data_IF_976248680812
#
_entry.id   IF_976248680812
#
_cell.length_a   1.000
_cell.length_b   1.000
_cell.length_c   1.000
_cell.angle_alpha   90.00
_cell.angle_beta   90.00
_cell.angle_gamma   90.00
#
_symmetry.space_group_name_H-M   'P 1'
#
loop_
_entity.id
_entity.type
_entity.pdbx_description
1 polymer ?
#
# COMPACT_ATOMS: atom_id res chain seq x y z
N UNK A 1 -32.38 8.21 -13.20
CA UNK A 1 -31.23 8.80 -11.70
C UNK A 1 -32.11 9.84 -10.57
N UNK A 2 -33.18 10.51 -11.28
CA UNK A 2 -33.73 11.43 -10.34
C UNK A 2 -34.70 11.09 -8.82
N UNK A 3 -35.20 9.28 -9.44
CA UNK A 3 -35.40 8.63 -8.30
C UNK A 3 -34.75 8.33 -7.23
N UNK A 4 -33.39 7.89 -7.54
CA UNK A 4 -32.56 7.37 -6.56
C UNK A 4 -32.05 8.19 -5.58
N UNK A 5 -32.32 9.87 -6.17
CA UNK A 5 -32.12 10.95 -5.04
C UNK A 5 -33.04 11.46 -4.31
N UNK A 6 -34.35 11.25 -4.58
CA UNK A 6 -35.37 11.65 -3.98
C UNK A 6 -35.62 10.56 -2.53
N UNK A 7 -34.86 9.21 -2.99
CA UNK A 7 -35.19 8.12 -1.99
C UNK A 7 -34.17 8.45 -0.66
N UNK A 8 -32.75 8.89 -1.31
CA UNK A 8 -32.06 9.33 -0.26
C UNK A 8 -32.40 10.62 0.68
N UNK A 9 -32.85 10.96 -0.04
CA UNK A 9 -34.15 12.32 0.75
C UNK A 9 -34.80 11.99 1.76
N UNK A 10 -35.58 11.06 1.55
CA UNK A 10 -36.94 10.64 1.94
C UNK A 10 -37.19 9.50 3.16
N UNK A 11 -35.70 9.03 3.27
CA UNK A 11 -35.51 7.81 4.64
C UNK A 11 -35.29 8.97 5.75
N UNK A 12 -36.29 8.77 6.70
CA UNK A 12 -35.32 9.74 8.11
C UNK A 12 -34.41 8.87 8.43
N UNK A 13 -32.88 10.00 8.54
CA UNK A 13 -31.72 9.66 8.82
C UNK A 13 -32.03 8.60 10.16
N UNK A 14 -31.25 7.63 9.79
CA UNK A 14 -30.24 6.94 10.36
C UNK A 14 -29.06 6.71 9.50
N UNK A 15 -28.18 7.87 8.95
CA UNK A 15 -26.94 7.34 8.66
C UNK A 15 -26.21 6.82 9.39
N UNK A 16 -26.16 5.39 8.71
CA UNK A 16 -25.54 4.34 9.26
C UNK A 16 -25.85 2.96 9.36
N UNK A 17 -27.64 2.52 9.19
CA UNK A 17 -28.02 1.10 9.18
C UNK A 17 -27.91 0.72 7.61
N UNK A 18 -28.15 0.83 6.28
CA UNK A 18 -27.80 0.03 5.44
C UNK A 18 -27.09 -0.86 5.15
N UNK A 19 -27.36 -2.67 4.94
CA UNK A 19 -26.53 -2.87 5.37
C UNK A 19 -25.72 -3.02 4.19
N UNK A 20 -23.81 -3.39 4.34
CA UNK A 20 -23.38 -3.30 3.67
C UNK A 20 -23.34 -3.91 2.06
N UNK A 21 -24.25 -4.65 2.13
CA UNK A 21 -24.83 -5.51 0.85
C UNK A 21 -25.92 -4.97 -0.37
N UNK A 22 -26.48 -3.58 0.34
CA UNK A 22 -27.67 -2.86 -0.50
C UNK A 22 -26.90 -1.74 -0.11
N UNK A 23 -25.38 -1.60 -0.35
CA UNK A 23 -24.66 -0.07 -0.47
C UNK A 23 -24.47 -0.06 -2.32
N UNK A 24 -24.60 0.74 -3.29
CA UNK A 24 -24.34 0.73 -4.48
C UNK A 24 -22.64 0.82 -4.01
N UNK A 25 -22.42 1.18 -3.57
CA UNK A 25 -20.93 2.30 -3.55
C UNK A 25 -19.72 1.08 -2.30
N UNK A 26 -20.40 0.42 -1.80
CA UNK A 26 -19.53 -0.73 -1.32
C UNK A 26 -19.28 -2.14 -1.80
N UNK A 27 -17.96 -1.97 -2.54
CA UNK A 27 -17.01 -2.97 -2.86
C UNK A 27 -16.47 -3.27 -1.76
N UNK A 28 -16.85 -4.78 -1.82
CA UNK A 28 -15.61 -5.83 -0.94
C UNK A 28 -14.42 -5.90 -1.32
N UNK A 29 -13.65 -4.99 -0.37
CA UNK A 29 -11.83 -5.53 -0.60
C UNK A 29 -11.37 -6.76 -1.07
N UNK A 30 -11.99 -7.44 -1.20
CA UNK A 30 -11.65 -9.38 -1.04
C UNK A 30 -12.11 -8.80 -2.95
N UNK A 31 -12.72 -8.24 -3.33
CA UNK A 31 -12.90 -7.95 -4.87
C UNK A 31 -11.74 -7.81 -5.23
N UNK A 32 -11.22 -7.98 -6.04
CA UNK A 32 -10.08 -7.53 -7.09
C UNK A 32 -10.01 -6.92 -8.01
N UNK A 33 -9.98 -5.30 -8.26
CA UNK A 33 -9.62 -4.43 -9.59
C UNK A 33 -8.80 -4.72 -10.48
N UNK A 34 -8.57 -4.40 -11.61
CA UNK A 34 -7.98 -4.40 -12.51
C UNK A 34 -7.24 -2.77 -12.63
N UNK A 35 -5.97 -3.07 -12.06
CA UNK A 35 -4.64 -2.00 -11.65
C UNK A 35 -4.49 -1.39 -12.71
N UNK A 36 -4.08 -1.63 -13.99
CA UNK A 36 -3.70 -1.67 -14.94
C UNK A 36 -3.27 -2.75 -16.27
N UNK A 37 -2.41 -1.94 -17.26
CA UNK A 37 -2.43 -3.31 -18.30
C UNK A 37 -0.75 -3.46 -18.77
N UNK A 38 -0.58 -4.17 -19.17
CA UNK A 38 0.64 -4.02 -19.82
C UNK A 38 0.78 -4.83 -21.21
N UNK A 39 1.22 -4.61 -22.37
CA UNK A 39 1.22 -5.08 -23.79
C UNK A 39 2.16 -5.48 -24.06
N UNK A 40 2.54 -6.54 -24.73
CA UNK A 40 3.84 -7.01 -25.51
C UNK A 40 3.36 -7.33 -26.59
N UNK A 41 4.10 -6.80 -27.98
CA UNK A 41 4.25 -7.60 -29.45
C UNK A 41 4.79 -8.52 -29.28
N UNK A 42 4.05 -9.60 -30.42
CA UNK A 42 4.35 -10.71 -30.40
C UNK A 42 5.02 -11.82 -31.86
N UNK A 43 5.37 -10.36 -32.08
CA UNK A 43 5.94 -10.57 -33.69
C UNK A 43 7.36 -11.16 -33.47
N UNK A 44 8.16 -11.13 -32.64
CA UNK A 44 9.33 -12.25 -32.13
C UNK A 44 9.36 -13.82 -32.22
N UNK A 45 7.68 -14.20 -31.68
CA UNK A 45 7.42 -15.58 -32.03
C UNK A 45 7.43 -16.08 -33.42
N UNK A 46 7.36 -15.41 -34.78
CA UNK A 46 7.08 -15.55 -35.75
C UNK A 46 8.30 -15.60 -36.39
N UNK A 47 9.73 -15.59 -35.36
CA UNK A 47 10.91 -16.07 -35.94
C UNK A 47 11.48 -16.90 -34.68
N UNK A 48 10.19 -17.61 -33.77
CA UNK A 48 10.73 -18.45 -32.94
C UNK A 48 11.85 -18.08 -31.80
N UNK A 49 11.94 -16.73 -31.60
CA UNK A 49 12.79 -15.82 -30.94
C UNK A 49 12.04 -15.79 -29.61
N UNK A 50 13.07 -15.81 -28.29
CA UNK A 50 12.73 -15.89 -26.83
C UNK A 50 12.20 -14.53 -26.80
N UNK A 51 11.48 -13.72 -26.16
CA UNK A 51 11.02 -12.57 -25.84
C UNK A 51 11.04 -12.30 -24.62
N UNK A 52 12.21 -11.66 -23.86
CA UNK A 52 12.23 -10.82 -22.23
C UNK A 52 12.39 -9.42 -22.51
N UNK A 53 11.43 -8.67 -21.85
CA UNK A 53 11.14 -7.55 -21.55
C UNK A 53 10.32 -7.32 -20.15
N UNK A 54 11.16 -5.51 -20.01
CA UNK A 54 10.46 -5.08 -18.93
C UNK A 54 9.33 -3.92 -19.24
N UNK A 55 7.56 -4.17 -19.01
CA UNK A 55 6.54 -4.11 -19.71
C UNK A 55 6.44 -2.87 -18.90
N UNK A 56 5.57 -1.63 -19.18
CA UNK A 56 5.30 -0.64 -18.14
C UNK A 56 3.70 -1.10 -17.99
N UNK A 57 3.51 -0.70 -16.32
CA UNK A 57 2.10 -1.01 -16.33
C UNK A 57 1.29 0.56 -16.29
N UNK A 58 0.38 0.69 -17.02
CA UNK A 58 -0.46 1.94 -17.39
C UNK A 58 -1.88 1.60 -17.13
N UNK A 59 -2.55 2.11 -15.90
CA UNK A 59 -4.07 2.81 -15.37
C UNK A 59 -4.55 3.24 -16.39
N UNK A 60 -5.38 2.79 -16.18
CA UNK A 60 -7.10 3.53 -17.46
C UNK A 60 -6.99 5.08 -17.37
N UNK A 61 -5.79 5.82 -16.28
CA UNK A 61 -5.70 7.39 -16.40
C UNK A 61 -4.27 7.48 -17.55
N UNK A 62 -3.99 6.60 -18.39
CA UNK A 62 -2.51 6.20 -19.05
C UNK A 62 -1.35 6.85 -18.51
N UNK A 63 -1.37 6.59 -17.10
CA UNK A 63 -0.39 6.91 -16.03
C UNK A 63 0.28 5.40 -15.62
N UNK A 64 1.67 5.59 -15.54
CA UNK A 64 2.76 4.60 -15.51
C UNK A 64 2.51 4.28 -14.06
N UNK A 65 1.86 3.36 -13.44
CA UNK A 65 1.88 2.80 -12.02
C UNK A 65 3.29 2.14 -11.35
N UNK A 66 3.35 1.23 -12.56
CA UNK A 66 4.85 0.11 -12.45
C UNK A 66 5.12 -0.51 -13.56
N UNK A 67 5.77 -1.68 -13.45
CA UNK A 67 6.57 -2.65 -14.37
C UNK A 67 6.25 -3.61 -14.24
N UNK A 68 6.40 -4.53 -14.85
CA UNK A 68 6.20 -6.00 -15.43
C UNK A 68 7.02 -6.78 -15.99
N UNK A 69 8.13 -7.85 -15.62
CA UNK A 69 9.23 -8.32 -16.02
C UNK A 69 8.41 -9.88 -16.71
N UNK A 70 7.99 -10.01 -17.83
CA UNK A 70 7.60 -10.74 -18.40
C UNK A 70 8.75 -11.67 -19.40
N UNK A 71 8.79 -12.87 -19.56
CA UNK A 71 9.60 -13.82 -20.42
C UNK A 71 8.69 -14.86 -21.26
N UNK A 72 8.46 -15.25 -22.46
CA UNK A 72 8.05 -15.61 -23.76
C UNK A 72 8.59 -15.91 -24.28
N UNK A 73 8.90 -17.79 -24.38
CA UNK A 73 9.61 -18.88 -25.22
C UNK A 73 8.28 -19.03 -26.84
N UNK A 74 8.28 -19.37 -27.79
CA UNK A 74 7.81 -20.24 -28.76
C UNK A 74 8.42 -21.65 -28.22
N UNK A 75 8.03 -22.70 -28.17
CA UNK A 75 8.51 -24.09 -28.09
C UNK A 75 7.22 -25.31 -29.49
N UNK A 76 8.34 -25.52 -30.78
CA UNK A 76 7.50 -25.90 -31.71
C UNK A 76 8.81 -27.40 -31.66
N UNK A 77 7.84 -28.19 -32.76
CA UNK A 77 8.41 -29.55 -32.67
C UNK A 77 9.34 -29.23 -34.17
N UNK A 78 9.07 -28.23 -35.14
CA UNK A 78 9.42 -27.89 -36.54
C UNK A 78 10.20 -26.70 -36.29
N UNK A 79 11.19 -26.13 -37.59
CA UNK A 79 11.97 -25.40 -37.90
C UNK A 79 11.06 -23.95 -38.43
N UNK A 80 9.91 -24.20 -38.92
CA UNK A 80 8.91 -23.58 -39.46
C UNK A 80 7.88 -23.86 -39.36
N UNK A 81 7.32 -22.56 -38.51
CA UNK A 81 5.88 -22.19 -37.63
C UNK A 81 4.94 -22.65 -38.21
N UNK A 82 4.56 -22.48 -39.71
CA UNK A 82 3.32 -22.48 -40.32
C UNK A 82 3.05 -23.86 -40.30
N UNK A 83 1.86 -24.32 -40.07
CA UNK A 83 1.56 -25.97 -40.31
C UNK A 83 2.60 -27.04 -38.97
N UNK A 84 3.19 -26.06 -38.01
CA UNK A 84 3.72 -26.80 -36.92
C UNK A 84 2.79 -26.97 -35.89
N UNK A 85 2.67 -27.19 -34.76
CA UNK A 85 1.86 -27.38 -33.41
C UNK A 85 3.16 -26.49 -32.60
N UNK A 86 3.00 -25.42 -32.77
CA UNK A 86 2.97 -24.16 -31.33
C UNK A 86 3.06 -24.37 -30.16
N UNK A 87 4.13 -24.57 -29.04
CA UNK A 87 3.27 -24.33 -27.74
C UNK A 87 4.30 -22.90 -27.01
N UNK A 88 3.41 -22.08 -26.67
CA UNK A 88 4.02 -21.16 -25.88
C UNK A 88 3.77 -20.82 -24.73
N UNK A 89 5.38 -20.54 -24.49
CA UNK A 89 5.43 -20.06 -22.74
C UNK A 89 5.65 -18.82 -22.20
N UNK A 90 5.22 -18.65 -21.19
CA UNK A 90 5.00 -17.52 -20.48
C UNK A 90 5.45 -17.49 -19.52
N UNK A 91 6.42 -17.06 -18.85
CA UNK A 91 6.77 -16.42 -17.45
C UNK A 91 6.80 -15.22 -17.09
N UNK A 92 5.61 -15.10 -16.05
CA UNK A 92 5.70 -14.27 -15.24
C UNK A 92 6.47 -14.16 -14.09
N UNK A 93 7.71 -12.86 -14.39
CA UNK A 93 8.93 -12.93 -13.27
C UNK A 93 8.14 -12.17 -12.00
N UNK A 94 8.17 -10.90 -12.35
CA UNK A 94 7.94 -10.26 -10.89
C UNK A 94 7.24 -8.72 -11.27
N UNK A 95 6.43 -8.05 -10.73
CA UNK A 95 6.08 -6.87 -11.01
C UNK A 95 7.05 -6.06 -10.04
N UNK A 96 7.02 -4.61 -10.44
CA UNK A 96 8.39 -3.77 -9.47
C UNK A 96 6.86 -2.17 -9.30
N UNK A 97 7.32 -1.63 -8.48
CA UNK A 97 7.00 -0.46 -8.23
C UNK A 97 5.75 0.12 -7.88
N UNK A 98 4.29 -0.69 -8.09
CA UNK A 98 3.37 -1.38 -7.79
C UNK A 98 2.57 -0.17 -6.76
N UNK A 99 1.44 0.71 -6.55
CA UNK A 99 0.88 1.66 -5.50
C UNK A 99 0.92 1.00 -3.98
N UNK A 100 1.18 2.02 -3.19
CA UNK A 100 1.57 1.05 -1.64
C UNK A 100 -0.14 0.98 -1.17
N UNK A 101 -0.99 1.37 -1.58
CA UNK A 101 -2.62 0.81 -2.01
C UNK A 101 -2.61 -0.05 -2.22
N UNK A 102 -2.12 -1.23 -2.56
CA UNK A 102 -2.47 -2.52 -2.80
C UNK A 102 -1.92 -3.25 -2.03
N UNK A 103 -2.91 -4.62 -2.00
CA UNK A 103 -2.34 -5.09 -0.85
C UNK A 103 -2.25 -7.29 -1.74
N UNK A 104 -3.15 -7.42 -2.37
CA UNK A 104 -3.08 -8.54 -3.04
C UNK A 104 -2.72 -8.42 -4.90
N UNK A 105 -2.04 -9.16 -5.74
CA UNK A 105 -1.91 -8.88 -6.49
C UNK A 105 -1.93 -9.99 -7.49
N UNK A 106 -2.59 -10.14 -8.50
CA UNK A 106 -2.23 -11.61 -9.38
C UNK A 106 -2.48 -11.09 -11.32
N UNK A 107 -1.76 -11.54 -12.03
CA UNK A 107 -1.89 -11.40 -13.72
C UNK A 107 -2.53 -12.49 -14.07
N UNK A 108 -3.40 -11.65 -15.10
CA UNK A 108 -4.41 -12.61 -16.11
C UNK A 108 -4.12 -11.92 -17.28
N UNK A 109 -4.41 -13.08 -18.29
CA UNK A 109 -4.24 -12.92 -19.86
C UNK A 109 -4.49 -14.05 -20.83
N UNK A 110 -4.84 -13.82 -21.68
CA UNK A 110 -5.10 -14.40 -22.65
C UNK A 110 -4.82 -14.22 -24.15
N UNK A 111 -4.49 -15.40 -24.59
CA UNK A 111 -3.68 -15.54 -25.85
C UNK A 111 -4.31 -15.76 -27.21
N UNK A 112 -4.48 -15.32 -28.26
CA UNK A 112 -5.22 -15.07 -29.59
C UNK A 112 -6.89 -15.91 -28.84
N UNK A 113 -7.34 -15.54 -28.20
CA UNK A 113 -8.67 -15.85 -27.76
C UNK A 113 -9.22 -17.14 -27.40
N UNK A 114 -7.59 -17.75 -26.50
CA UNK A 114 -7.85 -18.80 -25.56
C UNK A 114 -8.54 -18.46 -24.74
N UNK A 115 -8.69 -19.85 -23.44
CA UNK A 115 -9.27 -19.63 -21.79
C UNK A 115 -8.24 -18.12 -21.10
N UNK A 116 -8.99 -17.29 -20.53
CA UNK A 116 -8.07 -16.81 -19.73
C UNK A 116 -7.20 -17.55 -18.98
N UNK A 117 -6.25 -16.76 -18.68
CA UNK A 117 -4.95 -17.55 -17.50
C UNK A 117 -4.63 -16.92 -16.57
N UNK A 118 -4.15 -17.29 -15.18
CA UNK A 118 -4.04 -16.43 -14.16
C UNK A 118 -2.64 -17.26 -13.28
N UNK A 119 -2.54 -16.05 -12.75
CA UNK A 119 -1.03 -16.30 -11.75
C UNK A 119 -1.33 -16.66 -10.89
N UNK A 120 -0.79 -17.27 -9.69
CA UNK A 120 -0.65 -17.39 -8.17
C UNK A 120 -0.62 -15.78 -7.77
N UNK A 121 -1.89 -15.57 -6.95
CA UNK A 121 -1.93 -13.90 -5.95
C UNK A 121 -1.00 -14.04 -4.88
N UNK A 122 -0.45 -12.46 -5.42
CA UNK A 122 1.08 -12.43 -4.54
C UNK A 122 0.75 -11.12 -4.00
N UNK A 123 1.11 -10.96 -2.94
CA UNK A 123 1.84 -9.55 -1.65
C UNK A 123 2.72 -8.55 -1.77
N UNK A 124 2.38 -7.22 -2.03
CA UNK A 124 3.30 -6.65 -1.51
C UNK A 124 3.82 -5.43 -2.42
N UNK A 125 4.47 -4.80 -2.83
CA UNK A 125 4.85 -3.53 -3.89
C UNK A 125 5.33 -3.92 -4.74
N UNK A 126 6.66 -5.33 -4.68
CA UNK A 126 7.22 -5.64 -5.94
C UNK A 126 6.64 -7.32 -5.78
N UNK A 127 5.93 -7.52 -5.72
CA UNK A 127 5.47 -8.73 -5.93
C UNK A 127 6.52 -10.10 -6.73
N UNK A 128 6.51 -11.09 -6.79
CA UNK A 128 7.67 -12.34 -7.29
C UNK A 128 6.68 -13.17 -7.52
N UNK A 129 6.26 -13.43 -8.73
CA UNK A 129 5.03 -14.32 -9.37
C UNK A 129 6.12 -16.11 -9.55
N UNK A 130 6.80 -15.44 -10.37
CA UNK A 130 7.48 -16.97 -10.67
C UNK A 130 7.01 -18.23 -11.67
N UNK A 131 5.73 -17.61 -12.11
CA UNK A 131 4.36 -18.65 -12.64
C UNK A 131 4.86 -18.61 -14.05
N UNK A 132 5.15 -20.46 -14.25
CA UNK A 132 5.40 -20.76 -15.57
C UNK A 132 3.98 -21.55 -16.27
N UNK A 133 3.53 -20.68 -17.16
CA UNK A 133 2.37 -21.03 -17.82
C UNK A 133 2.88 -21.33 -19.17
N UNK A 134 2.22 -22.41 -19.93
CA UNK A 134 2.05 -23.11 -21.50
C UNK A 134 0.50 -22.90 -22.00
N UNK A 135 0.85 -22.90 -23.31
CA UNK A 135 -0.55 -22.42 -23.98
C UNK A 135 0.05 -23.05 -25.36
N UNK A 136 -0.70 -23.94 -25.60
CA UNK A 136 -0.55 -24.94 -26.51
C UNK A 136 -1.62 -24.39 -27.94
N UNK A 137 -1.65 -23.86 -28.93
CA UNK A 137 -1.88 -22.98 -29.66
C UNK A 137 -2.20 -24.36 -31.08
N UNK A 138 -1.50 -25.33 -31.06
CA UNK A 138 -2.24 -26.23 -32.01
C UNK A 138 -1.46 -25.49 -33.47
N UNK A 139 -2.26 -26.34 -34.35
CA UNK A 139 -1.38 -26.19 -35.91
C UNK A 139 -1.80 -24.96 -36.45
N UNK A 140 -0.77 -23.94 -36.70
CA UNK A 140 -0.54 -22.55 -37.24
C UNK A 140 -1.29 -22.54 -38.31
N UNK A 141 -2.48 -21.89 -38.71
CA UNK A 141 -2.66 -21.74 -40.15
C UNK A 141 -1.86 -20.44 -40.46
N UNK A 142 -2.21 -19.59 -41.64
CA UNK A 142 -1.87 -18.32 -42.22
C UNK A 142 -2.57 -17.17 -41.46
N UNK A 143 -3.99 -17.94 -41.16
CA UNK A 143 -4.85 -16.50 -39.98
C UNK A 143 -4.44 -16.20 -38.52
N UNK A 144 -3.63 -17.47 -37.99
CA UNK A 144 -3.19 -17.64 -36.62
C UNK A 144 -1.59 -16.79 -36.98
N UNK A 145 -1.38 -16.85 -37.59
CA UNK A 145 0.44 -16.40 -37.99
C UNK A 145 -0.20 -14.86 -38.57
N UNK A 146 -1.04 -14.09 -39.32
CA UNK A 146 -1.04 -12.67 -39.15
C UNK A 146 -1.54 -12.36 -37.81
N UNK A 147 -2.44 -12.72 -37.06
CA UNK A 147 -2.41 -12.37 -35.71
C UNK A 147 -1.63 -12.51 -34.66
N UNK A 148 -0.80 -13.31 -34.70
CA UNK A 148 0.52 -13.63 -33.96
C UNK A 148 1.35 -12.23 -34.42
N UNK A 149 1.72 -11.95 -35.43
CA UNK A 149 2.06 -10.47 -35.80
C UNK A 149 1.72 -9.31 -35.69
N UNK A 150 0.59 -9.39 -35.84
CA UNK A 150 -0.51 -8.19 -35.36
C UNK A 150 -1.05 -7.81 -34.14
N UNK A 151 -1.27 -9.28 -33.31
CA UNK A 151 -1.60 -8.71 -32.12
C UNK A 151 -0.90 -8.56 -30.68
N UNK A 152 -1.16 -7.69 -29.81
CA UNK A 152 -0.29 -7.42 -28.91
C UNK A 152 -1.13 -8.53 -27.98
N UNK A 153 0.03 -9.08 -26.98
CA UNK A 153 -0.72 -9.68 -25.90
C UNK A 153 -0.92 -8.61 -24.81
N UNK A 154 -2.30 -8.45 -24.17
CA UNK A 154 -1.98 -8.23 -22.95
C UNK A 154 -2.28 -8.60 -21.81
N UNK A 155 -1.34 -7.96 -20.47
CA UNK A 155 -1.47 -8.61 -19.18
C UNK A 155 -2.47 -7.62 -18.31
N UNK A 156 -3.41 -8.57 -17.94
CA UNK A 156 -4.39 -7.29 -17.12
C UNK A 156 -3.71 -7.52 -15.48
N UNK A 157 -3.24 -6.65 -14.83
CA UNK A 157 -2.82 -7.07 -13.47
C UNK A 157 -4.23 -5.97 -12.78
N UNK A 158 -4.60 -7.07 -12.25
CA UNK A 158 -5.21 -7.22 -11.37
C UNK A 158 -5.16 -7.10 -9.74
N UNK A 159 -6.03 -6.08 -8.75
CA UNK A 159 -5.12 -5.90 -7.04
C UNK A 159 -6.40 -6.36 -6.49
N UNK A 160 -6.40 -6.09 -4.89
CA UNK A 160 -7.07 -5.98 -4.08
C UNK A 160 -6.65 -4.99 -3.54
N UNK A 161 -7.34 -3.44 -2.43
CA UNK A 161 -6.89 -3.02 -1.72
C UNK A 161 -6.62 -3.03 -0.32
N UNK A 162 -5.89 -2.52 0.35
CA UNK A 162 -5.79 -2.37 1.57
C UNK A 162 -7.23 -1.38 1.90
N UNK A 163 -7.88 -1.96 2.76
CA UNK A 163 -8.63 -0.98 4.13
C UNK A 163 -7.96 -0.50 5.06
N UNK A 164 -7.94 0.73 4.63
CA UNK A 164 -8.08 1.99 5.94
C UNK A 164 -9.40 1.26 6.62
N UNK A 165 -9.07 0.51 7.36
CA UNK A 165 -10.23 0.19 8.79
C UNK A 165 -9.81 1.26 9.47
N UNK A 166 -10.44 2.62 9.09
CA UNK A 166 -10.66 3.80 10.23
C UNK A 166 -10.92 2.92 11.05
N UNK A 167 -10.63 2.46 11.91
CA UNK A 167 -10.94 2.33 13.15
C UNK A 167 -12.48 3.32 14.43
N UNK A 168 -13.30 2.64 13.99
CA UNK A 168 -14.18 3.95 14.66
C UNK A 168 -13.72 4.54 15.82
N UNK A 169 -13.36 5.94 15.39
CA UNK A 169 -12.73 6.62 16.50
C UNK A 169 -14.03 6.69 17.59
N UNK A 170 -13.04 6.20 18.79
CA UNK A 170 -14.32 6.11 19.85
C UNK A 170 -15.19 7.39 19.89
N UNK A 171 -16.22 7.59 20.46
CA UNK A 171 -17.07 9.05 20.01
C UNK A 171 -15.86 9.73 21.29
N UNK A 172 -15.56 10.64 20.98
CA UNK A 172 -15.32 12.03 21.54
C UNK A 172 -16.05 12.05 23.02
N UNK A 173 -15.63 11.52 24.23
CA UNK A 173 -16.74 12.09 25.49
C UNK A 173 -17.01 12.85 25.33
N UNK A 174 -18.18 13.41 25.54
CA UNK A 174 -19.17 14.61 25.72
C UNK A 174 -18.53 15.55 26.94
N UNK A 175 -17.52 15.42 27.45
CA UNK A 175 -16.55 16.05 28.53
C UNK A 175 -16.43 17.24 28.25
N UNK A 176 -15.61 17.63 26.97
CA UNK A 176 -15.48 18.39 26.18
C UNK A 176 -16.24 19.73 25.69
N UNK A 177 -17.78 19.09 26.22
CA UNK A 177 -18.95 19.83 26.08
C UNK A 177 -19.22 20.89 27.46
N UNK A 178 -19.40 19.71 28.63
CA UNK A 178 -19.76 19.99 29.88
C UNK A 178 -18.65 21.00 30.26
N UNK A 179 -17.07 20.85 30.18
CA UNK A 179 -16.15 21.55 30.63
C UNK A 179 -16.30 22.85 30.16
N UNK A 180 -16.78 23.00 28.61
CA UNK A 180 -17.42 24.07 28.22
C UNK A 180 -18.18 24.98 28.54
N UNK A 181 -19.37 24.57 28.84
CA UNK A 181 -20.33 24.78 29.77
C UNK A 181 -20.20 25.23 31.28
N UNK A 182 -19.36 24.89 31.82
CA UNK A 182 -18.64 25.39 32.87
C UNK A 182 -17.73 26.36 32.85
N UNK A 183 -16.25 26.40 31.52
CA UNK A 183 -15.84 27.47 31.74
C UNK A 183 -16.40 29.13 30.95
N UNK A 184 -17.59 28.71 30.34
CA UNK A 184 -18.87 29.59 30.04
C UNK A 184 -19.48 30.25 31.18
N UNK A 185 -19.53 29.38 32.49
CA UNK A 185 -19.90 30.57 33.57
C UNK A 185 -19.25 31.09 34.32
N UNK A 186 -18.05 30.49 34.68
CA UNK A 186 -17.16 31.17 35.15
C UNK A 186 -16.61 32.40 34.78
N UNK A 187 -16.30 32.60 34.01
CA UNK A 187 -16.46 33.66 33.03
C UNK A 187 -17.66 34.48 33.06
N UNK A 188 -18.93 34.50 33.36
CA UNK A 188 -20.05 35.32 33.64
C UNK A 188 -20.00 35.83 35.20
N UNK A 189 -19.27 34.95 36.06
CA UNK A 189 -18.93 34.95 37.35
C UNK A 189 -18.23 35.73 37.96
N UNK A 190 -17.08 36.39 37.45
CA UNK A 190 -15.94 37.29 37.12
C UNK A 190 -16.15 39.06 37.29
N UNK A 191 -17.90 39.07 36.57
CA UNK A 191 -18.06 40.72 36.19
C UNK A 191 -18.37 41.66 37.76
N UNK A 192 -18.74 40.46 39.05
CA UNK A 192 -19.04 40.64 39.99
C UNK A 192 -17.74 40.99 41.50
N UNK A 193 -16.71 40.80 41.45
CA UNK A 193 -16.01 41.15 42.14
C UNK A 193 -15.60 39.88 43.26
N UNK A 194 -15.52 38.79 42.91
CA UNK A 194 -15.44 38.44 44.34
C UNK A 194 -13.82 37.34 43.77
N UNK A 195 -13.13 36.88 44.74
CA UNK A 195 -11.65 36.41 44.49
C UNK A 195 -11.30 35.02 44.04
N UNK A 196 -10.39 35.08 43.28
CA UNK A 196 -9.83 33.54 42.91
C UNK A 196 -10.02 32.52 43.97
N UNK A 197 -10.94 31.36 43.43
CA UNK A 197 -10.69 30.28 44.17
C UNK A 197 -10.36 29.22 43.06
N UNK A 198 -8.87 28.38 44.01
CA UNK A 198 -8.53 27.21 43.20
C UNK A 198 -9.43 26.25 42.63
N UNK A 199 -9.44 25.24 41.55
CA UNK A 199 -10.37 24.26 41.02
C UNK A 199 -10.72 23.13 42.28
N UNK A 200 -9.58 23.45 43.26
CA UNK A 200 -9.71 22.49 44.31
C UNK A 200 -10.41 22.71 45.39
N UNK A 201 -10.88 24.24 45.85
CA UNK A 201 -11.67 24.48 46.37
C UNK A 201 -13.31 24.76 46.50
N UNK A 202 -13.59 24.42 44.43
CA UNK A 202 -14.97 24.17 44.08
C UNK A 202 -15.28 22.55 44.68
N UNK A 203 -14.25 21.91 44.61
CA UNK A 203 -14.60 20.84 44.78
C UNK A 203 -15.15 20.28 45.69
N UNK A 204 -15.04 21.12 46.92
CA UNK A 204 -14.91 20.63 48.45
C UNK A 204 -16.75 20.88 48.74
N UNK A 205 -16.96 22.22 47.83
CA UNK A 205 -18.09 22.32 48.41
C UNK A 205 -19.36 21.82 47.41
N UNK A 206 -19.54 21.02 46.11
CA UNK A 206 -20.74 20.85 45.20
C UNK A 206 -20.36 19.00 45.41
N UNK A 207 -19.65 18.56 46.42
CA UNK A 207 -19.90 17.07 46.78
C UNK A 207 -19.56 16.28 45.20
N UNK A 208 -19.03 16.85 44.54
CA UNK A 208 -18.78 16.20 43.12
C UNK A 208 -17.63 15.49 43.29
N UNK A 209 -17.70 13.93 43.04
CA UNK A 209 -16.54 13.45 43.14
C UNK A 209 -15.39 13.93 41.87
N UNK A 210 -14.62 14.03 42.12
CA UNK A 210 -13.42 14.81 40.92
C UNK A 210 -13.25 13.56 40.37
N UNK A 211 -13.05 13.72 39.55
CA UNK A 211 -12.50 12.88 38.39
C UNK A 211 -11.13 12.00 38.54
N UNK A 212 -10.73 10.98 38.23
CA UNK A 212 -9.32 10.34 38.38
C UNK A 212 -8.90 10.83 37.30
N UNK A 213 -8.95 11.73 36.48
CA UNK A 213 -8.19 11.84 35.48
C UNK A 213 -7.65 12.91 35.52
N UNK A 214 -7.96 13.70 36.58
CA UNK A 214 -7.07 14.77 36.86
C UNK A 214 -5.90 14.61 37.68
N UNK A 215 -5.98 14.06 38.88
CA UNK A 215 -5.00 13.65 39.63
C UNK A 215 -3.43 13.09 38.61
N UNK A 216 -4.08 11.93 37.24
CA UNK A 216 -3.03 11.52 36.30
C UNK A 216 -2.84 12.41 35.88
N UNK A 217 -2.83 13.49 35.51
CA UNK A 217 -2.16 15.12 35.06
C UNK A 217 -1.15 15.34 35.84
N UNK A 218 -1.43 15.96 36.81
CA UNK A 218 -0.26 16.41 37.48
C UNK A 218 0.55 15.35 37.95
N UNK A 219 0.73 14.35 38.04
CA UNK A 219 1.02 13.15 38.63
C UNK A 219 2.29 13.14 37.52
N UNK A 220 2.07 13.27 36.21
CA UNK A 220 2.44 13.50 34.70
C UNK A 220 3.57 14.79 34.64
N UNK A 221 3.05 15.56 35.32
CA UNK A 221 3.95 16.74 34.66
C UNK A 221 5.06 16.70 35.88
N UNK A 222 4.76 16.58 37.23
CA UNK A 222 5.59 15.81 38.05
C UNK A 222 6.95 15.57 37.45
N UNK A 223 6.50 14.19 37.08
CA UNK A 223 7.36 12.81 36.44
C UNK A 223 8.09 13.83 35.49
N UNK A 224 7.51 14.71 34.58
CA UNK A 224 8.03 15.19 33.10
C UNK A 224 9.63 16.46 33.75
N UNK A 225 9.15 16.85 35.11
CA UNK A 225 9.48 18.15 35.70
C UNK A 225 11.11 16.99 36.33
N UNK A 226 10.60 15.85 36.58
CA UNK A 226 12.19 15.21 37.51
C UNK A 226 12.88 14.66 36.48
N UNK A 227 12.45 14.13 34.80
CA UNK A 227 13.43 13.83 34.22
C UNK A 227 13.94 14.54 33.23
N UNK A 228 13.50 16.45 33.60
CA UNK A 228 14.29 17.26 32.79
C UNK A 228 15.95 17.70 33.73
N UNK A 229 15.41 17.61 35.02
CA UNK A 229 16.64 17.77 35.97
C UNK A 229 17.45 16.86 36.09
N UNK A 230 17.35 15.57 35.94
CA UNK A 230 18.30 14.30 35.51
C UNK A 230 19.06 14.38 34.34
N UNK A 231 18.45 14.92 33.41
CA UNK A 231 19.06 15.55 32.08
C UNK A 231 19.76 16.55 32.18
N UNK A 232 19.91 17.48 33.16
CA UNK A 232 20.76 18.06 33.04
C UNK A 232 21.69 18.07 33.88
N UNK A 233 22.17 17.16 34.88
CA UNK A 233 22.73 16.87 35.55
C UNK A 233 24.40 15.52 35.11
N UNK A 234 23.54 15.20 34.02
CA UNK A 234 23.96 14.20 32.76
C UNK A 234 25.01 14.74 31.53
N UNK A 235 24.87 16.28 31.77
CA UNK A 235 25.04 17.11 30.83
C UNK A 235 26.66 17.73 31.54
N UNK A 236 26.38 18.04 32.32
CA UNK A 236 27.84 19.07 33.29
C UNK A 236 28.46 17.69 33.41
N UNK A 237 28.60 16.69 33.67
CA UNK A 237 29.29 15.68 33.96
C UNK A 237 30.38 15.24 32.82
N UNK A 238 30.21 16.13 31.48
CA UNK A 238 30.97 15.32 30.02
C UNK A 238 32.09 16.20 29.76
N UNK A 239 32.43 17.80 30.18
CA UNK A 239 33.75 17.95 29.75
C UNK A 239 35.12 17.54 30.97
N UNK A 240 35.48 16.70 30.35
CA UNK A 240 36.35 15.90 30.69
C UNK A 240 37.19 15.13 29.89
N UNK A 241 37.85 15.43 28.56
CA UNK A 241 38.35 14.33 27.75
C UNK A 241 39.96 14.87 27.56
N UNK A 242 41.16 13.99 27.68
CA UNK A 242 42.48 14.46 27.37
C UNK A 242 42.78 14.82 25.81
N UNK A 243 43.10 15.66 24.86
CA UNK A 243 44.02 15.59 23.78
C UNK A 243 44.71 14.41 23.58
N UNK A 244 44.69 13.61 22.66
CA UNK A 244 45.70 12.85 22.12
C UNK A 244 46.00 12.96 20.75
N UNK A 245 47.18 13.17 20.55
CA UNK A 245 47.60 13.85 19.31
C UNK A 245 47.67 12.59 17.99
N UNK A 246 48.25 13.37 16.60
CA UNK A 246 48.00 12.48 15.36
C UNK A 246 49.35 11.82 14.84
N UNK A 247 49.63 10.31 14.03
CA UNK A 247 50.70 9.74 14.15
C UNK A 247 50.20 9.42 12.47
N UNK A 248 51.14 9.97 11.54
CA UNK A 248 50.91 9.13 10.18
C UNK A 248 51.48 7.70 9.90
N UNK A 249 51.20 7.86 8.67
CA UNK A 249 51.21 7.27 7.25
C UNK A 249 51.64 5.59 7.79
N UNK A 250 51.08 4.83 6.37
CA UNK A 250 51.54 3.92 5.08
C UNK A 250 50.08 3.15 4.78
N UNK A 251 50.23 2.90 3.39
CA UNK A 251 49.72 1.96 2.38
C UNK A 251 50.46 0.54 2.31
N UNK A 252 49.83 -0.17 2.08
CA UNK A 252 50.74 -1.85 1.59
C UNK A 252 49.42 -2.37 0.56
N UNK A 253 50.07 -2.63 -0.61
CA UNK A 253 49.59 -2.89 -1.52
C UNK A 253 49.63 -4.76 -1.06
N UNK A 254 49.15 -5.46 -2.72
CA UNK A 254 48.55 -6.70 -2.75
C UNK A 254 47.75 -7.25 -2.64
N UNK A 255 47.67 -8.29 -3.68
CA UNK A 255 47.58 -8.67 -4.36
C UNK A 255 46.45 -10.10 -5.40
N UNK A 256 46.53 -9.90 -6.43
CA UNK A 256 45.72 -10.66 -7.56
C UNK A 256 46.06 -11.98 -7.41
N UNK A 257 44.99 -13.06 -7.31
CA UNK A 257 44.67 -14.23 -8.14
C UNK A 257 43.82 -14.68 -8.46
N UNK A 258 44.07 -14.67 -9.69
CA UNK A 258 43.28 -16.08 -10.96
C UNK A 258 43.52 -17.01 -10.46
N UNK A 259 42.60 -17.77 -10.95
CA UNK A 259 42.20 -19.40 -10.87
C UNK A 259 41.51 -19.86 -11.67
N UNK A 260 42.49 -20.16 -13.10
CA UNK A 260 41.83 -20.86 -14.01
C UNK A 260 42.46 -22.76 -13.46
N UNK A 261 41.20 -23.59 -14.06
CA UNK A 261 41.75 -25.00 -14.16
C UNK A 261 40.60 -25.72 -14.92
N UNK A 262 41.70 -26.34 -15.99
CA UNK A 262 40.64 -26.89 -17.11
C UNK A 262 39.99 -28.36 -16.76
#
# INVERSE_FOLDING_TARGET
>A
MQEMFELSRNKTNIAGETPYELDPFYSSSLEHTTLGVATVFLSSLCFLLEHEERLPIFDFRAREIGHLDVKIWPASSKDKIIGSDLTVHVEIKAAKGLPASVDSTFVKYSLLGQNELRSKTKSGLNPSFQSNLSVSLGEITEETYKKLESEPLCFEVCSSHKRHFVKPRPPKPRLSQQIRDIEGLITRSNDKGLTELSISDLSMILNIPVPKAVEKKEEKEDKKIQKENIKNELFENKEELPIKQPRSDTPTSTSSKTCLIL
#
